data_IF_682974520293
#
_entry.id   IF_682974520293
#
_cell.length_a   1.000
_cell.length_b   1.000
_cell.length_c   1.000
_cell.angle_alpha   90.00
_cell.angle_beta   90.00
_cell.angle_gamma   90.00
#
_symmetry.space_group_name_H-M   'P 1'
#
loop_
_entity.id
_entity.type
_entity.pdbx_description
1 polymer ?
#
# COMPACT_ATOMS: atom_id res chain seq x y z
N UNK A 1 9.13 -15.27 -10.92
CA UNK A 1 8.93 -13.81 -10.42
C UNK A 1 9.57 -13.44 -9.25
N UNK A 2 10.59 -12.31 -8.90
CA UNK A 2 11.09 -12.05 -7.29
C UNK A 2 10.47 -11.33 -6.86
N UNK A 3 9.94 -11.40 -5.85
CA UNK A 3 9.13 -10.55 -4.80
C UNK A 3 9.81 -9.81 -3.87
N UNK A 4 9.66 -8.91 -3.19
CA UNK A 4 10.61 -7.96 -2.48
C UNK A 4 9.20 -7.75 -1.72
N UNK A 5 9.43 -7.55 0.15
CA UNK A 5 8.84 -7.65 0.80
C UNK A 5 7.48 -8.58 0.91
N UNK A 6 7.62 -9.83 0.36
CA UNK A 6 6.59 -11.12 0.42
C UNK A 6 6.39 -11.32 1.48
N UNK A 7 6.48 -10.85 2.60
CA UNK A 7 6.25 -11.64 4.32
C UNK A 7 6.16 -10.42 4.69
N UNK A 8 5.42 -9.36 4.22
CA UNK A 8 4.40 -8.05 5.14
C UNK A 8 2.98 -8.73 4.83
N UNK A 9 2.90 -7.25 5.29
CA UNK A 9 0.79 -7.62 5.10
C UNK A 9 -0.21 -7.83 3.37
N UNK A 10 0.43 -7.03 2.59
CA UNK A 10 -0.10 -7.09 1.13
C UNK A 10 0.73 -8.58 0.26
N UNK A 11 2.00 -8.34 0.51
CA UNK A 11 2.72 -9.93 0.17
C UNK A 11 2.48 -11.09 0.57
N UNK A 12 2.34 -11.63 1.93
CA UNK A 12 1.70 -12.44 2.78
C UNK A 12 0.82 -13.04 1.92
N UNK A 13 -0.53 -12.11 1.33
CA UNK A 13 -1.84 -12.48 0.74
C UNK A 13 -1.81 -12.54 -0.50
N UNK A 14 -0.36 -12.15 -1.50
CA UNK A 14 -0.11 -12.15 -2.71
C UNK A 14 0.49 -13.51 -2.83
N UNK A 15 1.46 -13.93 -2.84
CA UNK A 15 2.19 -15.01 -2.48
C UNK A 15 1.12 -16.25 -3.08
N UNK A 16 0.24 -16.43 -2.03
CA UNK A 16 -0.59 -18.17 -2.39
C UNK A 16 -1.19 -17.72 -3.49
N UNK A 17 -1.57 -16.52 -3.97
CA UNK A 17 -2.37 -16.39 -5.44
C UNK A 17 -1.47 -16.61 -6.63
N UNK A 18 -0.44 -15.44 -6.41
CA UNK A 18 0.57 -15.78 -7.48
C UNK A 18 1.03 -17.42 -7.99
N UNK A 19 1.31 -18.01 -6.61
CA UNK A 19 1.40 -19.62 -7.06
C UNK A 19 0.31 -20.39 -7.35
N UNK A 20 -0.76 -19.84 -6.97
CA UNK A 20 -1.79 -20.67 -7.69
C UNK A 20 -2.29 -20.43 -9.05
N UNK A 21 -1.43 -19.01 -9.69
CA UNK A 21 -1.16 -18.91 -11.07
C UNK A 21 -0.26 -19.20 -11.76
N UNK A 22 -0.23 -20.84 -11.42
CA UNK A 22 2.14 -21.43 -11.55
C UNK A 22 2.97 -20.69 -11.66
N UNK A 23 3.08 -19.55 -11.01
CA UNK A 23 4.86 -18.80 -11.03
C UNK A 23 5.43 -19.55 -10.27
N UNK A 24 6.82 -19.39 -10.60
CA UNK A 24 7.86 -19.73 -9.49
C UNK A 24 8.34 -18.69 -9.29
N UNK A 25 8.14 -18.57 -7.86
CA UNK A 25 8.60 -16.79 -6.78
C UNK A 25 9.92 -17.16 -6.13
N UNK A 26 10.75 -16.80 -6.43
CA UNK A 26 11.93 -15.85 -4.68
C UNK A 26 11.48 -14.99 -4.59
N UNK A 27 11.30 -14.76 -3.27
CA UNK A 27 10.86 -14.16 -2.24
C UNK A 27 12.38 -13.14 -1.70
N UNK A 28 12.77 -12.25 -1.36
CA UNK A 28 13.63 -11.85 -0.85
C UNK A 28 13.08 -11.34 0.23
N UNK A 29 13.68 -11.79 1.47
CA UNK A 29 13.35 -11.19 2.96
C UNK A 29 14.64 -11.20 3.68
N UNK A 30 13.94 -10.42 5.16
CA UNK A 30 15.47 -10.15 5.82
C UNK A 30 15.66 -11.11 6.91
N UNK A 31 14.49 -11.79 7.16
CA UNK A 31 14.28 -13.19 7.89
C UNK A 31 14.93 -14.46 7.35
N UNK A 32 15.99 -15.12 8.08
CA UNK A 32 16.44 -16.06 8.27
C UNK A 32 15.55 -17.18 7.97
N UNK A 33 15.72 -18.50 7.75
CA UNK A 33 14.91 -19.43 7.94
C UNK A 33 13.57 -20.16 7.64
N UNK A 34 13.40 -19.56 6.62
CA UNK A 34 11.75 -19.66 5.95
C UNK A 34 12.32 -21.21 5.22
N UNK A 35 12.18 -22.44 5.31
CA UNK A 35 11.73 -23.68 4.45
C UNK A 35 10.67 -22.91 3.15
N UNK A 36 11.93 -23.68 1.89
CA UNK A 36 11.49 -23.65 0.90
C UNK A 36 9.94 -24.68 0.15
N UNK A 37 9.36 -24.26 -0.35
CA UNK A 37 8.02 -24.74 -1.00
C UNK A 37 8.31 -25.09 -2.36
N UNK A 38 7.27 -26.18 -2.72
CA UNK A 38 7.46 -26.12 -4.26
C UNK A 38 6.53 -24.97 -5.19
N UNK A 39 7.82 -24.59 -6.03
CA UNK A 39 7.56 -22.91 -6.83
C UNK A 39 7.89 -21.96 -5.83
N UNK A 40 8.28 -21.83 -4.43
CA UNK A 40 8.08 -20.70 -3.17
C UNK A 40 9.65 -20.94 -2.75
N UNK A 41 10.63 -20.00 -2.91
CA UNK A 41 12.01 -19.86 -2.63
C UNK A 41 12.16 -18.96 -1.47
N UNK A 42 13.02 -19.02 -0.50
CA UNK A 42 13.04 -17.50 0.24
C UNK A 42 14.80 -17.07 0.20
N UNK A 43 15.35 -16.15 -0.42
CA UNK A 43 16.62 -15.59 -0.42
C UNK A 43 16.48 -14.10 0.73
N UNK A 44 17.72 -14.36 1.28
CA UNK A 44 18.18 -12.70 2.27
C UNK A 44 18.99 -11.77 1.62
N UNK A 45 19.40 -12.12 -0.34
CA UNK A 45 20.45 -11.00 -0.93
C UNK A 45 20.00 -11.63 -1.95
N UNK A 46 20.46 -10.21 -2.99
CA UNK A 46 19.86 -10.46 -4.34
C UNK A 46 20.77 -11.47 -4.73
N UNK A 47 22.15 -11.37 -4.66
CA UNK A 47 23.03 -12.87 -5.07
C UNK A 47 22.71 -13.82 -5.23
N UNK A 48 21.81 -14.26 -3.74
CA UNK A 48 21.34 -15.06 -3.96
C UNK A 48 19.89 -16.11 -4.42
N UNK A 49 19.52 -15.04 -5.63
CA UNK A 49 18.53 -15.11 -6.30
C UNK A 49 18.98 -15.99 -7.58
N UNK A 50 19.04 -17.26 -7.76
CA UNK A 50 19.36 -18.24 -8.81
C UNK A 50 18.25 -18.05 -10.06
N UNK A 51 18.89 -17.85 -11.48
CA UNK A 51 18.01 -18.12 -12.59
C UNK A 51 17.83 -16.74 -13.02
N UNK A 52 16.72 -16.69 -14.26
CA UNK A 52 16.58 -15.44 -14.70
C UNK A 52 15.39 -14.82 -13.99
N UNK A 53 14.99 -13.64 -13.95
CA UNK A 53 13.91 -13.26 -13.50
C UNK A 53 12.64 -12.64 -14.48
N UNK A 54 11.87 -12.79 -14.18
CA UNK A 54 10.67 -12.45 -15.85
C UNK A 54 9.93 -11.45 -15.47
N UNK A 55 9.88 -11.30 -14.15
CA UNK A 55 9.05 -10.11 -13.09
C UNK A 55 8.99 -9.66 -11.99
N UNK A 56 9.33 -8.45 -11.61
CA UNK A 56 9.64 -7.91 -10.45
C UNK A 56 8.23 -7.54 -9.45
N UNK A 57 7.98 -8.07 -7.89
CA UNK A 57 6.87 -7.42 -7.53
C UNK A 57 8.09 -6.66 -5.90
N UNK A 58 7.83 -5.10 -6.47
CA UNK A 58 8.57 -4.69 -5.40
C UNK A 58 7.36 -3.81 -3.95
N UNK A 59 7.48 -4.66 -3.16
CA UNK A 59 6.38 -4.50 -2.30
C UNK A 59 7.61 -4.21 -0.44
N UNK A 60 8.87 -3.93 -0.97
CA UNK A 60 9.90 -3.43 0.22
C UNK A 60 9.71 -2.33 0.99
N UNK A 61 9.47 -2.39 2.04
CA UNK A 61 9.40 -0.92 2.80
C UNK A 61 9.33 -1.36 4.57
N UNK A 62 9.50 -0.33 5.14
CA UNK A 62 9.21 -0.18 6.61
C UNK A 62 7.67 0.59 7.00
N UNK A 63 6.83 0.16 7.65
CA UNK A 63 5.70 0.44 8.01
C UNK A 63 5.85 2.12 8.61
N UNK A 64 5.25 2.77 7.66
CA UNK A 64 4.78 4.39 7.97
C UNK A 64 4.29 4.57 9.54
N UNK A 65 3.31 3.76 9.78
CA UNK A 65 3.33 4.24 11.37
C UNK A 65 3.93 3.30 12.31
N UNK A 66 4.77 2.54 12.17
CA UNK A 66 5.04 1.63 13.27
C UNK A 66 6.17 2.57 14.62
N UNK A 67 6.10 3.72 14.20
CA UNK A 67 6.89 5.12 15.41
C UNK A 67 6.67 5.72 14.57
N UNK A 68 6.98 7.17 15.58
CA UNK A 68 6.61 8.60 15.22
C UNK A 68 7.79 8.54 14.51
N UNK A 69 7.57 9.78 13.78
CA UNK A 69 8.28 10.11 12.96
C UNK A 69 9.81 11.03 13.41
N UNK A 70 10.74 10.16 13.66
CA UNK A 70 12.25 10.97 14.10
C UNK A 70 12.86 10.85 13.23
N UNK A 71 14.27 12.17 12.50
CA UNK A 71 14.70 11.82 11.49
C UNK A 71 15.62 10.70 11.26
N UNK A 72 15.95 9.75 12.38
CA UNK A 72 16.19 8.58 12.39
C UNK A 72 15.36 7.53 11.28
N UNK A 73 13.93 7.61 12.06
CA UNK A 73 12.99 6.71 11.29
C UNK A 73 12.46 7.18 10.00
N UNK A 74 12.52 8.60 9.73
CA UNK A 74 12.62 9.29 8.71
C UNK A 74 13.73 8.77 7.36
N UNK A 75 14.83 8.36 7.78
CA UNK A 75 15.69 8.27 7.34
C UNK A 75 15.30 6.16 6.92
N UNK A 76 15.47 5.69 7.69
CA UNK A 76 14.88 4.34 7.57
C UNK A 76 13.72 3.60 6.73
N UNK A 77 12.42 5.03 7.05
CA UNK A 77 11.74 4.40 5.51
C UNK A 77 12.11 5.09 4.33
N UNK A 78 13.41 5.87 4.41
CA UNK A 78 13.47 6.43 2.76
C UNK A 78 14.50 5.48 2.20
N UNK A 79 15.16 4.78 2.88
CA UNK A 79 16.41 3.71 2.91
C UNK A 79 15.87 2.28 2.69
N UNK A 80 14.62 1.97 3.08
CA UNK A 80 14.18 0.79 2.85
C UNK A 80 13.18 0.93 1.42
N UNK A 81 12.74 2.07 0.81
CA UNK A 81 12.43 1.81 -0.23
C UNK A 81 12.87 2.43 -1.09
N UNK A 82 13.90 3.51 -1.31
CA UNK A 82 14.77 4.12 -2.49
C UNK A 82 15.42 3.63 -2.73
N UNK A 83 16.75 3.45 -1.70
CA UNK A 83 18.13 2.92 -1.34
C UNK A 83 17.92 1.36 -1.67
N UNK A 84 16.89 0.95 -1.26
CA UNK A 84 16.54 -0.40 -1.66
C UNK A 84 16.54 -0.46 -3.08
N UNK A 85 15.78 -0.05 -3.46
CA UNK A 85 14.41 0.11 -4.65
C UNK A 85 16.11 0.24 -6.11
N UNK A 86 16.91 1.47 -5.48
CA UNK A 86 18.32 1.66 -6.54
C UNK A 86 19.51 0.19 -6.58
N UNK A 87 19.32 -0.47 -5.72
CA UNK A 87 20.12 -1.57 -5.38
C UNK A 87 19.50 -2.61 -5.79
N UNK A 88 18.20 -2.85 -6.14
CA UNK A 88 17.57 -3.70 -7.00
C UNK A 88 17.80 -3.28 -8.49
N UNK A 89 17.67 -1.98 -8.67
CA UNK A 89 18.29 -1.41 -10.51
C UNK A 89 19.58 -1.58 -10.99
N UNK A 90 20.36 -1.35 -10.18
CA UNK A 90 21.90 -2.00 -9.99
C UNK A 90 22.17 -3.49 -10.09
N UNK A 91 21.59 -4.46 -9.39
CA UNK A 91 21.70 -5.33 -9.91
C UNK A 91 20.94 -6.29 -10.47
N UNK A 92 19.86 -5.57 -10.95
CA UNK A 92 19.26 -6.36 -12.51
C UNK A 92 20.37 -5.69 -13.79
N UNK A 93 20.96 -4.33 -13.51
CA UNK A 93 21.73 -4.04 -14.37
C UNK A 93 23.23 -5.01 -14.46
N UNK A 94 23.59 -5.74 -13.49
CA UNK A 94 24.84 -6.04 -13.03
C UNK A 94 24.86 -7.55 -14.07
N UNK A 95 23.07 -7.94 -13.82
CA UNK A 95 23.09 -9.42 -14.25
C UNK A 95 22.57 -9.30 -15.90
N UNK A 96 22.38 -7.87 -16.51
CA UNK A 96 22.31 -7.68 -17.96
C UNK A 96 20.65 -8.51 -18.00
N UNK A 97 19.80 -8.30 -16.81
CA UNK A 97 18.49 -8.73 -17.08
C UNK A 97 17.72 -7.47 -17.39
N UNK A 98 16.65 -8.31 -18.17
CA UNK A 98 15.29 -7.33 -18.81
C UNK A 98 14.17 -7.90 -18.44
N UNK A 99 13.74 -8.18 -17.16
CA UNK A 99 12.35 -8.37 -16.36
C UNK A 99 11.29 -7.97 -17.78
N UNK A 100 9.59 -8.75 -18.07
CA UNK A 100 8.62 -7.86 -18.77
C UNK A 100 8.16 -6.79 -17.61
N UNK A 101 8.26 -7.10 -16.38
CA UNK A 101 7.46 -6.26 -15.54
C UNK A 101 8.78 -5.97 -14.32
N UNK A 102 8.43 -4.58 -13.79
CA UNK A 102 8.45 -4.19 -12.31
C UNK A 102 7.72 -3.41 -11.82
N UNK A 103 6.35 -4.43 -11.35
CA UNK A 103 5.66 -3.93 -10.51
C UNK A 103 5.91 -3.06 -9.18
N UNK A 104 6.14 -1.99 -9.31
CA UNK A 104 6.36 -1.31 -7.73
C UNK A 104 5.54 -0.11 -7.06
N UNK A 105 5.14 -0.97 -5.29
CA UNK A 105 4.60 -0.16 -4.85
C UNK A 105 5.02 1.47 -4.69
N UNK A 106 3.89 2.52 -4.26
CA UNK A 106 4.08 3.13 -4.01
C UNK A 106 2.84 3.58 -3.28
N UNK A 107 2.53 5.14 -3.11
CA UNK A 107 1.34 5.34 -2.41
C UNK A 107 0.51 6.61 -2.50
N UNK A 108 -0.79 6.60 -2.25
CA UNK A 108 -1.55 7.86 -2.25
C UNK A 108 -0.38 9.05 -1.42
N UNK A 109 0.10 9.42 -0.75
CA UNK A 109 0.76 10.03 -0.77
C UNK A 109 1.92 10.73 -0.97
N UNK A 110 2.25 10.40 -2.36
CA UNK A 110 2.32 11.36 -3.78
C UNK A 110 1.85 12.49 -3.78
N UNK A 111 -0.05 12.66 -3.31
CA UNK A 111 -0.76 13.85 -3.56
C UNK A 111 -0.65 14.73 -2.85
N UNK A 112 -0.07 14.37 -1.39
CA UNK A 112 0.06 15.46 -0.47
C UNK A 112 -1.31 15.47 0.21
N UNK A 113 -1.47 16.99 1.00
CA UNK A 113 -2.46 17.38 1.74
C UNK A 113 -3.70 17.38 0.40
N UNK A 114 -5.18 17.12 0.63
CA UNK A 114 -6.19 17.68 -0.45
C UNK A 114 -6.78 17.51 -0.12
N UNK A 115 -8.00 18.26 0.75
CA UNK A 115 -9.45 18.22 1.40
C UNK A 115 -10.05 18.74 0.08
N UNK A 116 -9.83 19.26 -0.61
CA UNK A 116 -10.66 20.14 -1.22
C UNK A 116 -10.92 19.59 -2.52
N UNK A 117 -9.88 18.82 -3.20
CA UNK A 117 -10.06 18.25 -4.47
C UNK A 117 -10.17 16.43 -4.66
N UNK A 118 -10.24 16.15 -5.53
CA UNK A 118 -10.14 14.70 -6.26
C UNK A 118 -8.87 14.81 -6.42
N UNK A 119 -8.43 13.83 -6.19
CA UNK A 119 -7.19 13.32 -7.45
C UNK A 119 -7.48 12.10 -8.37
N UNK A 120 -6.27 11.88 -9.45
CA UNK A 120 -6.60 10.91 -10.14
C UNK A 120 -4.64 10.88 -10.68
N UNK A 121 -4.27 9.77 -11.60
CA UNK A 121 -2.98 9.53 -11.49
C UNK A 121 -2.67 10.52 -12.38
N UNK A 122 -3.13 11.62 -13.34
CA UNK A 122 -2.16 12.63 -13.76
C UNK A 122 -2.45 13.96 -12.99
N UNK A 123 -3.15 13.65 -11.77
CA UNK A 123 -2.93 14.80 -10.72
C UNK A 123 -1.45 15.09 -10.52
N UNK A 124 -0.85 16.10 -10.03
CA UNK A 124 0.68 16.75 -9.55
C UNK A 124 0.75 16.07 -8.19
N UNK A 125 1.94 16.01 -7.74
CA UNK A 125 2.31 15.35 -6.57
C UNK A 125 1.75 16.61 -6.12
N UNK A 126 2.04 16.52 -4.70
CA UNK A 126 1.74 17.24 -3.37
C UNK A 126 3.31 17.75 -2.68
N UNK A 127 2.80 18.21 -1.55
CA UNK A 127 3.85 18.45 -0.32
C UNK A 127 3.95 17.71 0.58
N UNK A 128 5.08 17.97 1.71
CA UNK A 128 4.99 17.19 2.70
C UNK A 128 6.19 16.01 2.69
N UNK A 129 6.51 15.91 3.95
CA UNK A 129 7.34 14.27 3.70
C UNK A 129 6.89 12.72 3.28
N UNK A 130 5.58 12.67 3.09
CA UNK A 130 4.79 11.86 2.66
C UNK A 130 4.75 11.90 1.00
N UNK A 131 4.83 12.93 0.53
CA UNK A 131 4.51 13.04 -0.73
C UNK A 131 6.28 12.93 -1.53
N UNK A 132 7.05 13.71 -0.46
CA UNK A 132 8.58 13.85 -1.29
C UNK A 132 9.28 12.47 -1.16
N UNK A 133 8.62 11.63 -0.34
CA UNK A 133 9.17 9.85 -0.02
C UNK A 133 8.52 9.16 -1.10
N UNK A 134 7.08 9.14 -1.64
CA UNK A 134 6.57 8.65 -2.85
C UNK A 134 7.65 9.44 -4.14
N UNK A 135 7.44 10.61 -3.95
CA UNK A 135 8.24 11.01 -5.52
C UNK A 135 9.84 10.24 -5.49
N UNK A 136 10.58 10.16 -4.51
CA UNK A 136 11.56 9.89 -4.54
C UNK A 136 11.87 8.50 -5.03
N UNK A 137 10.65 7.82 -4.22
CA UNK A 137 10.46 6.28 -4.95
C UNK A 137 9.79 5.93 -5.97
N UNK A 138 9.20 6.58 -6.49
CA UNK A 138 8.62 6.30 -7.63
C UNK A 138 10.11 6.83 -9.10
N UNK A 139 11.00 7.83 -7.99
CA UNK A 139 12.24 8.07 -9.08
C UNK A 139 12.96 7.12 -9.04
N UNK A 140 13.35 6.85 -8.36
CA UNK A 140 14.46 5.29 -7.73
C UNK A 140 13.40 4.20 -8.90
N UNK A 141 12.17 3.90 -8.75
CA UNK A 141 11.58 2.80 -9.29
C UNK A 141 11.82 3.06 -10.92
N UNK A 142 12.22 4.04 -11.29
CA UNK A 142 11.94 4.35 -12.97
C UNK A 142 13.15 3.97 -13.53
N UNK A 143 13.97 4.75 -12.22
CA UNK A 143 15.81 4.79 -12.82
C UNK A 143 16.21 2.97 -12.82
N UNK A 144 15.44 2.44 -12.01
CA UNK A 144 15.76 0.74 -11.66
C UNK A 144 15.32 -0.02 -12.49
N UNK A 145 14.19 0.64 -13.43
CA UNK A 145 13.49 -0.23 -14.58
C UNK A 145 14.36 -0.66 -16.00
N UNK A 146 14.62 -1.13 -16.27
CA UNK A 146 15.72 -1.15 -17.44
C UNK A 146 15.42 -1.12 -18.62
N UNK A 147 15.77 -0.83 -19.83
CA UNK A 147 15.05 -0.46 -21.14
C UNK A 147 14.39 -1.72 -21.51
N UNK A 148 13.17 -1.33 -22.22
CA UNK A 148 12.41 -2.41 -22.70
C UNK A 148 11.79 -3.15 -21.78
N UNK A 149 11.78 -3.00 -20.59
CA UNK A 149 10.56 -3.68 -19.34
C UNK A 149 9.56 -2.37 -18.89
N UNK A 150 8.48 -2.90 -18.27
CA UNK A 150 7.28 -2.14 -18.36
C UNK A 150 7.55 -2.13 -16.91
N UNK A 151 7.09 -0.37 -16.60
CA UNK A 151 6.72 -0.49 -15.52
C UNK A 151 5.76 0.80 -14.47
N UNK A 152 4.83 -0.48 -14.08
CA UNK A 152 3.86 -0.10 -12.91
C UNK A 152 3.82 0.50 -12.07
N UNK A 153 3.21 1.70 -11.36
CA UNK A 153 3.79 2.12 -9.99
C UNK A 153 2.40 2.21 -8.95
N UNK A 154 1.97 0.74 -8.28
CA UNK A 154 1.04 0.55 -7.41
C UNK A 154 0.94 1.84 -6.50
N UNK A 155 0.05 3.31 -6.44
CA UNK A 155 0.15 4.44 -5.54
C UNK A 155 -1.41 3.77 -4.27
N UNK A 156 -0.89 2.85 -3.61
CA UNK A 156 -1.76 2.25 -2.39
C UNK A 156 -2.41 3.31 -1.46
N UNK A 157 -3.83 3.44 -1.43
CA UNK A 157 -4.56 4.04 -0.52
C UNK A 157 -4.37 3.05 0.50
N UNK A 158 -5.24 3.34 1.81
CA UNK A 158 -5.03 2.87 3.39
C UNK A 158 -5.91 1.06 2.92
N UNK A 159 -5.25 0.65 3.19
CA UNK A 159 -5.07 -0.44 2.79
C UNK A 159 -5.69 -1.53 4.24
N UNK A 160 -7.03 -1.97 3.62
CA UNK A 160 -8.23 -2.55 4.79
C UNK A 160 -8.45 -3.88 4.98
N UNK A 161 -7.86 -4.99 6.02
CA UNK A 161 -7.82 -6.02 6.12
C UNK A 161 -7.48 -6.54 7.81
N UNK A 162 -7.82 -7.47 8.24
CA UNK A 162 -7.73 -7.82 9.68
C UNK A 162 -6.35 -8.62 9.61
N UNK A 163 -5.69 -8.38 10.55
CA UNK A 163 -4.23 -9.23 11.40
C UNK A 163 -3.19 -8.11 10.82
N UNK A 164 -3.75 -6.66 10.50
CA UNK A 164 -2.53 -5.78 9.92
C UNK A 164 -2.71 -4.56 9.60
N UNK A 165 -1.80 -3.49 9.11
CA UNK A 165 -2.25 -2.56 8.53
C UNK A 165 -2.50 -1.73 9.60
N UNK A 166 -3.41 -0.06 9.22
CA UNK A 166 -4.00 0.72 9.75
C UNK A 166 -5.40 0.65 10.05
N UNK A 167 -6.28 -0.02 9.34
CA UNK A 167 -7.43 -1.06 9.55
C UNK A 167 -7.31 -1.17 10.91
N UNK A 168 -6.47 -2.01 11.49
CA UNK A 168 -6.42 -3.00 12.79
C UNK A 168 -6.65 -2.03 13.98
N UNK A 169 -5.78 -0.62 13.58
CA UNK A 169 -5.88 0.29 14.96
C UNK A 169 -6.81 1.05 14.90
N UNK A 170 -7.46 1.62 13.53
CA UNK A 170 -8.71 2.15 13.61
C UNK A 170 -10.24 1.64 13.73
N UNK A 171 -10.01 0.00 13.82
CA UNK A 171 -10.98 -0.27 14.38
C UNK A 171 -11.24 -0.91 15.42
N UNK A 172 -10.17 -0.79 16.11
CA UNK A 172 -10.08 -1.51 17.48
C UNK A 172 -10.87 -0.74 18.71
N UNK A 173 -10.95 0.49 18.63
CA UNK A 173 -12.07 0.99 19.46
C UNK A 173 -13.17 1.10 19.13
N UNK A 174 -13.77 0.68 18.07
CA UNK A 174 -15.06 0.15 17.89
C UNK A 174 -15.42 -1.34 18.37
N UNK A 175 -14.77 -1.99 18.46
CA UNK A 175 -14.71 -3.39 18.93
C UNK A 175 -14.31 -3.23 20.68
N UNK A 176 -14.12 -2.30 20.99
CA UNK A 176 -14.16 -1.26 22.65
C UNK A 176 -15.43 -0.49 22.88
N UNK A 177 -16.06 -0.33 21.89
CA UNK A 177 -17.67 -0.27 22.01
C UNK A 177 -17.17 1.72 21.56
N UNK A 178 -16.00 1.92 21.29
CA UNK A 178 -15.89 3.61 21.20
C UNK A 178 -15.67 3.76 19.86
N UNK A 179 -16.67 4.75 19.55
CA UNK A 179 -16.91 6.02 17.87
C UNK A 179 -15.57 6.55 18.36
N UNK A 180 -15.23 6.60 17.54
CA UNK A 180 -13.85 7.91 17.20
C UNK A 180 -13.71 8.16 16.00
N UNK A 181 -13.67 9.26 15.31
CA UNK A 181 -12.96 10.08 14.03
C UNK A 181 -12.02 10.77 14.93
N UNK A 182 -10.92 11.61 13.94
CA UNK A 182 -10.08 12.29 14.33
C UNK A 182 -10.55 14.03 13.72
N UNK A 183 -9.92 14.80 14.80
CA UNK A 183 -10.11 16.20 14.69
C UNK A 183 -11.70 16.63 13.66
N UNK A 184 -11.88 17.62 12.80
CA UNK A 184 -13.61 17.82 12.43
C UNK A 184 -13.91 16.38 11.92
N UNK A 185 -13.29 15.61 11.49
CA UNK A 185 -14.09 14.42 10.72
C UNK A 185 -13.71 14.42 9.22
N UNK A 186 -14.06 15.60 8.96
CA UNK A 186 -14.16 15.94 7.26
C UNK A 186 -13.16 15.92 6.47
N UNK A 187 -11.90 15.45 6.94
CA UNK A 187 -10.64 14.57 5.81
C UNK A 187 -11.50 13.76 5.23
N UNK A 188 -10.83 13.31 4.04
CA UNK A 188 -10.85 12.24 3.54
C UNK A 188 -10.31 10.91 3.87
N UNK A 189 -10.70 10.11 3.34
CA UNK A 189 -9.89 8.37 3.90
C UNK A 189 -10.00 7.68 2.29
N UNK A 190 -8.57 7.56 1.40
CA UNK A 190 -9.15 7.12 0.42
C UNK A 190 -8.47 5.56 0.83
N UNK A 191 -9.28 4.53 0.88
CA UNK A 191 -9.12 2.88 1.29
C UNK A 191 -9.37 2.30 0.28
N UNK A 192 -8.66 0.99 0.29
CA UNK A 192 -8.67 -0.19 -0.64
C UNK A 192 -8.87 -1.65 0.23
N UNK A 193 -9.81 -2.31 0.30
CA UNK A 193 -9.59 -3.71 0.67
C UNK A 193 -8.42 -4.70 0.09
N UNK A 194 -7.80 -5.38 1.02
CA UNK A 194 -6.44 -5.92 0.92
C UNK A 194 -6.49 -7.19 -0.57
N UNK A 195 -7.21 -7.60 -0.48
CA UNK A 195 -8.20 -8.46 -1.91
C UNK A 195 -8.48 -7.63 -3.15
N UNK A 196 -8.46 -6.37 -3.10
CA UNK A 196 -8.42 -5.86 -3.99
C UNK A 196 -6.97 -5.21 -4.66
N UNK A 197 -6.18 -5.12 -3.52
CA UNK A 197 -4.83 -4.63 -3.88
C UNK A 197 -4.18 -5.82 -4.35
N UNK A 198 -4.46 -7.23 -4.36
CA UNK A 198 -3.57 -8.12 -4.41
C UNK A 198 -4.22 -8.54 -5.57
N UNK A 199 -5.80 -7.64 -6.27
CA UNK A 199 -6.42 -8.58 -7.54
C UNK A 199 -6.09 -7.52 -8.45
N UNK A 200 -5.87 -6.11 -8.24
CA UNK A 200 -5.11 -5.05 -8.82
C UNK A 200 -3.81 -5.42 -9.32
N UNK A 201 -2.93 -5.95 -8.14
CA UNK A 201 -1.44 -6.11 -8.59
C UNK A 201 -1.22 -7.58 -9.58
N UNK A 202 -2.15 -8.44 -9.57
CA UNK A 202 -2.10 -9.33 -10.59
C UNK A 202 -3.09 -9.24 -11.95
N UNK A 203 -3.54 -8.43 -11.82
CA UNK A 203 -3.67 -7.56 -13.27
C UNK A 203 -3.05 -6.68 -13.69
N UNK A 204 -2.35 -6.00 -13.12
CA UNK A 204 -1.26 -5.13 -13.62
C UNK A 204 0.16 -6.09 -13.99
N UNK A 205 0.20 -7.66 -13.39
CA UNK A 205 1.07 -7.96 -13.96
C UNK A 205 0.94 -8.86 -15.06
N UNK A 206 -0.61 -8.86 -15.52
CA UNK A 206 -0.88 -10.38 -16.25
C UNK A 206 -1.35 -8.80 -17.80
N UNK A 207 -1.46 -7.68 -17.74
CA UNK A 207 -2.21 -6.98 -18.64
C UNK A 207 -0.66 -5.57 -19.24
N UNK A 208 -0.55 -6.20 -20.45
CA UNK A 208 1.23 -6.08 -21.10
C UNK A 208 1.07 -5.17 -21.58
N UNK A 209 -0.64 -4.29 -22.07
CA UNK A 209 -0.74 -2.94 -22.18
C UNK A 209 -0.35 -1.56 -21.23
N UNK A 210 -0.61 -1.94 -20.18
CA UNK A 210 -0.59 -1.47 -18.60
C UNK A 210 0.93 -0.86 -18.27
N UNK A 211 1.14 0.54 -18.40
CA UNK A 211 2.24 0.90 -17.64
C UNK A 211 2.20 2.10 -17.05
N UNK A 212 3.31 2.86 -16.29
CA UNK A 212 2.88 3.75 -15.28
C UNK A 212 1.96 3.71 -13.61
N UNK A 213 1.98 5.19 -13.51
CA UNK A 213 1.28 5.15 -12.44
C UNK A 213 -0.31 4.73 -12.31
N UNK A 214 -0.66 3.96 -10.89
CA UNK A 214 -2.26 3.25 -11.09
C UNK A 214 -2.51 4.08 -9.44
N UNK A 215 -3.83 4.35 -8.96
CA UNK A 215 -4.34 4.64 -7.98
C UNK A 215 -5.19 3.16 -7.67
N UNK A 216 -4.37 2.71 -6.41
CA UNK A 216 -5.07 1.33 -6.13
C UNK A 216 -5.97 1.90 -4.65
N UNK A 217 -6.98 2.45 -5.18
CA UNK A 217 -7.85 2.92 -4.07
C UNK A 217 -9.17 2.29 -4.31
N UNK A 218 -10.45 1.97 -3.22
CA UNK A 218 -11.74 1.80 -3.45
C UNK A 218 -12.54 3.29 -4.61
N UNK A 219 -13.12 2.44 -5.25
CA UNK A 219 -13.74 3.81 -6.38
C UNK A 219 -14.44 4.49 -5.18
N UNK A 220 -15.20 4.63 -4.41
CA UNK A 220 -15.55 5.47 -3.23
C UNK A 220 -14.81 5.51 -1.65
N UNK A 221 -14.35 6.76 -1.98
CA UNK A 221 -13.97 7.54 -0.60
C UNK A 221 -14.61 7.83 0.17
N UNK A 222 -14.10 7.61 1.77
CA UNK A 222 -14.96 8.15 2.73
C UNK A 222 -14.53 9.11 3.30
N UNK A 223 -14.52 9.56 4.44
CA UNK A 223 -14.42 11.22 5.60
C UNK A 223 -13.81 9.73 6.87
N UNK A 224 -13.03 10.24 7.59
CA UNK A 224 -12.69 10.10 8.98
C UNK A 224 -14.04 9.70 9.65
N UNK A 225 -15.01 10.57 9.33
CA UNK A 225 -16.18 10.64 10.31
C UNK A 225 -17.41 9.66 9.41
N UNK A 226 -17.35 9.37 8.16
CA UNK A 226 -17.93 8.65 7.26
C UNK A 226 -17.37 7.04 7.63
N UNK A 227 -16.11 6.88 7.52
CA UNK A 227 -15.47 5.60 8.41
C UNK A 227 -16.59 5.20 9.85
N UNK A 228 -16.41 6.23 10.53
CA UNK A 228 -16.91 5.87 12.25
C UNK A 228 -18.45 5.38 11.89
N UNK A 229 -19.11 6.36 10.99
CA UNK A 229 -20.75 6.03 11.15
C UNK A 229 -20.50 4.79 10.45
N UNK A 230 -20.00 3.97 9.43
CA UNK A 230 -19.84 2.99 8.85
C UNK A 230 -19.80 1.76 9.79
N UNK A 231 -18.76 1.81 10.82
CA UNK A 231 -18.13 0.97 11.63
C UNK A 231 -19.02 0.73 12.69
N UNK A 232 -19.92 2.05 12.93
CA UNK A 232 -21.19 1.97 13.88
C UNK A 232 -22.12 1.55 13.78
N UNK A 233 -22.34 1.09 12.50
CA UNK A 233 -23.55 0.29 11.82
C UNK A 233 -23.16 -1.16 11.88
N UNK A 234 -21.91 -1.64 12.35
CA UNK A 234 -21.58 -3.04 12.18
C UNK A 234 -21.26 -3.20 13.84
N UNK A 235 -20.94 -2.02 14.94
CA UNK A 235 -20.73 -1.91 16.25
C UNK A 235 -21.38 -0.96 17.22
N UNK A 236 -22.56 -1.31 17.56
CA UNK A 236 -23.03 -0.42 18.96
C UNK A 236 -21.91 0.23 19.51
N UNK A 237 -21.75 1.48 19.38
CA UNK A 237 -21.04 2.17 20.46
C UNK A 237 -21.70 2.68 21.20
N UNK A 238 -21.18 2.92 22.59
CA UNK A 238 -21.85 3.63 23.65
C UNK A 238 -21.52 5.06 23.41
N UNK A 239 -20.26 5.48 23.18
CA UNK A 239 -19.61 6.55 23.26
C UNK A 239 -19.24 7.10 22.27
N UNK A 240 -19.44 8.38 21.59
CA UNK A 240 -19.11 8.64 20.29
C UNK A 240 -18.30 10.11 20.63
N UNK A 241 -16.91 10.09 20.44
CA UNK A 241 -16.29 11.29 21.35
C UNK A 241 -14.42 11.56 19.61
N UNK A 242 -14.77 12.81 18.98
CA UNK A 242 -13.38 12.95 18.40
C UNK A 242 -12.21 12.62 19.33
N UNK A 243 -11.17 12.28 18.45
CA UNK A 243 -9.75 12.25 18.84
C UNK A 243 -9.02 13.53 18.72
N UNK A 244 -8.88 14.80 19.86
CA UNK A 244 -9.00 15.93 19.36
C UNK A 244 -7.46 16.17 18.44
N UNK A 245 -7.44 17.13 17.50
CA UNK A 245 -6.44 16.96 16.60
C UNK A 245 -5.06 17.30 17.39
N UNK A 246 -4.67 18.50 18.61
CA UNK A 246 -4.14 18.84 19.03
C UNK A 246 -3.50 17.40 19.92
N UNK A 247 -4.01 16.56 20.44
CA UNK A 247 -3.39 15.62 20.74
C UNK A 247 -3.21 14.48 20.34
N UNK A 248 -3.57 14.43 18.85
CA UNK A 248 -2.95 13.54 18.04
C UNK A 248 -1.49 14.42 17.52
N UNK A 249 -1.37 15.15 17.45
CA UNK A 249 -0.27 15.98 17.28
C UNK A 249 1.02 15.91 18.51
N UNK A 250 0.32 15.95 19.37
CA UNK A 250 1.49 15.69 21.02
C UNK A 250 2.10 13.76 20.87
N UNK A 251 0.74 13.38 20.60
CA UNK A 251 1.13 11.61 20.57
C UNK A 251 2.14 11.25 19.01
N UNK A 252 1.34 11.85 17.99
CA UNK A 252 2.46 11.27 16.98
C UNK A 252 3.36 12.28 16.20
N UNK A 253 3.35 13.56 16.28
CA UNK A 253 3.96 14.03 16.05
C UNK A 253 3.62 15.18 14.50
N UNK A 254 4.29 14.94 13.38
CA UNK A 254 4.09 15.54 11.83
C UNK A 254 3.59 14.01 11.13
N UNK A 255 3.27 13.32 11.62
CA UNK A 255 2.94 11.68 10.98
C UNK A 255 1.64 12.12 11.66
N UNK A 256 0.82 12.53 12.50
CA UNK A 256 -0.53 12.69 12.57
C UNK A 256 -0.74 13.88 11.80
N UNK A 257 -0.44 15.15 11.28
CA UNK A 257 -0.86 15.67 10.35
C UNK A 257 -0.66 15.26 8.59
N UNK A 258 -0.02 14.49 8.29
CA UNK A 258 0.08 13.57 7.00
C UNK A 258 -0.82 12.68 6.99
N UNK A 259 -0.95 12.03 8.18
CA UNK A 259 -1.41 10.41 7.86
C UNK A 259 -2.84 10.76 8.12
N UNK A 260 -3.57 11.44 9.46
CA UNK A 260 -4.52 11.41 9.87
C UNK A 260 -5.88 12.88 9.85
N UNK A 261 -4.82 13.78 10.02
CA UNK A 261 -5.42 15.21 10.16
C UNK A 261 -6.14 15.56 8.82
N UNK A 262 -5.21 15.47 8.09
CA UNK A 262 -5.37 16.02 6.73
C UNK A 262 -5.66 14.81 5.78
N UNK A 263 -6.26 14.89 4.43
CA UNK A 263 -6.40 13.72 3.50
C UNK A 263 -6.49 14.23 2.31
N UNK A 264 -6.48 12.71 1.43
CA UNK A 264 -6.50 12.95 0.06
C UNK A 264 -8.05 11.98 -0.24
N UNK A 265 -8.78 12.71 -1.78
CA UNK A 265 -9.58 11.92 -2.13
C UNK A 265 -9.05 11.33 -3.35
N UNK A 266 -8.94 10.74 -3.22
CA UNK A 266 -8.24 10.04 -4.73
C UNK A 266 -8.94 8.80 -5.19
N UNK A 267 -9.22 8.70 -6.26
CA UNK A 267 -9.43 8.07 -7.63
C UNK A 267 -9.11 6.61 -8.30
N UNK A 268 -9.32 6.06 -8.62
CA UNK A 268 -8.90 4.73 -9.46
C UNK A 268 -8.87 4.84 -11.09
N UNK A 269 -8.59 5.78 -11.42
CA UNK A 269 -9.10 6.53 -12.85
C UNK A 269 -8.91 5.39 -13.75
N UNK A 270 -7.54 4.99 -13.70
CA UNK A 270 -6.68 4.43 -14.75
C UNK A 270 -7.21 2.80 -14.49
N UNK A 271 -7.05 2.09 -13.37
CA UNK A 271 -7.51 1.14 -13.15
C UNK A 271 -9.13 0.67 -14.02
N UNK A 272 -9.91 1.38 -13.14
CA UNK A 272 -11.62 1.76 -14.09
C UNK A 272 -11.85 1.69 -15.21
N UNK A 273 -10.64 2.53 -16.06
CA UNK A 273 -10.58 2.35 -17.67
C UNK A 273 -10.28 1.32 -18.32
N UNK A 274 -8.99 0.91 -17.62
CA UNK A 274 -8.74 -0.31 -18.08
C UNK A 274 -9.41 -1.62 -17.76
N UNK A 275 -10.79 -1.32 -17.24
CA UNK A 275 -12.11 -2.32 -16.49
C UNK A 275 -11.64 -3.12 -15.44
N UNK A 276 -10.74 -3.38 -14.44
CA UNK A 276 -10.64 -3.38 -13.55
C UNK A 276 -11.85 -3.27 -12.28
N UNK A 277 -12.33 -4.26 -12.17
CA UNK A 277 -13.32 -4.68 -11.12
C UNK A 277 -13.14 -5.15 -9.97
N UNK A 278 -13.63 -3.74 -8.91
CA UNK A 278 -13.63 -4.18 -7.44
C UNK A 278 -13.87 -5.16 -6.77
N UNK A 279 -14.12 -5.87 -5.85
CA UNK A 279 -14.54 -7.09 -5.09
C UNK A 279 -15.34 -6.52 -4.01
N UNK A 280 -14.43 -4.84 -3.68
CA UNK A 280 -15.35 -4.28 -2.33
C UNK A 280 -14.93 -3.13 -2.87
N UNK A 281 -15.76 -2.59 -3.59
CA UNK A 281 -16.31 -1.07 -4.21
C UNK A 281 -16.74 0.16 -3.01
N UNK A 282 -17.39 -0.89 -2.39
CA UNK A 282 -18.13 0.57 -1.02
C UNK A 282 -17.51 -0.03 0.01
N UNK A 283 -17.34 0.94 1.10
CA UNK A 283 -16.86 0.71 2.39
C UNK A 283 -18.12 0.16 3.16
N UNK A 284 -19.21 -0.16 3.52
CA UNK A 284 -20.41 -0.61 3.85
C UNK A 284 -20.15 -2.50 3.58
N UNK A 285 -19.76 -2.87 2.23
CA UNK A 285 -19.42 -4.36 1.62
C UNK A 285 -17.78 -4.63 2.39
N UNK A 286 -17.08 -4.00 2.13
CA UNK A 286 -15.56 -4.21 2.75
C UNK A 286 -16.01 -4.51 4.90
N UNK A 287 -16.64 -3.48 5.15
CA UNK A 287 -16.26 -3.83 6.87
C UNK A 287 -17.56 -4.71 7.03
N UNK A 288 -18.22 -4.93 6.05
CA UNK A 288 -19.36 -6.29 6.66
C UNK A 288 -18.34 -7.78 6.39
N UNK A 289 -17.79 -7.84 5.49
CA UNK A 289 -16.59 -8.52 5.49
C UNK A 289 -15.94 -8.71 6.65
N UNK A 290 -15.56 -7.71 7.08
CA UNK A 290 -14.37 -7.73 7.70
C UNK A 290 -14.55 -7.75 9.50
N UNK A 291 -16.01 -6.90 9.40
CA UNK A 291 -16.22 -7.13 10.99
C UNK A 291 -17.67 -7.97 10.78
N UNK A 292 -18.03 -8.56 10.21
CA UNK A 292 -19.08 -9.28 9.77
C UNK A 292 -18.91 -10.46 10.93
N UNK A 293 -19.84 -10.96 11.69
CA UNK A 293 -20.15 -12.71 12.37
C UNK A 293 -20.30 -13.55 11.59
N UNK A 294 -18.81 -14.25 11.25
CA UNK A 294 -19.25 -15.47 10.59
C UNK A 294 -20.60 -16.06 11.51
N UNK A 295 -21.84 -16.23 10.68
CA UNK A 295 -22.99 -17.21 11.06
C UNK A 295 -22.86 -18.12 11.33
#
# INVERSE_FOLDING_TARGET
LLVTGGTGFIGAALLPRLRADGHRITVLTRGAGRAAQPGLAYVNDLDAVDGAVDGIVNLAGASLAARRWSAAYKRELRDSRIAFTERLGAWLQARGETPQVLLSASAIGFYGAGDAQAFDEDSAPGAGFAAQLCIDWEAAAQAATPAGSRLCLARLGVVFDRGGGAYEQMARPFRLRFGNWVGGGGQWLSWVHREDVVRAMLFLLQREDLAGPFNVTAPEATTSRGFCAAMQAQHRSLLKLPAPAPVMRLLLGEMADELLIHGQRVRPARLAEAGFEFSYPTLPEALQQLEGRAA
#
